data_IF_233710107630
#
_entry.id   IF_233710107630
#
_cell.length_a   1.000
_cell.length_b   1.000
_cell.length_c   1.000
_cell.angle_alpha   90.00
_cell.angle_beta   90.00
_cell.angle_gamma   90.00
#
_symmetry.space_group_name_H-M   'P 1'
#
loop_
_entity.id
_entity.type
_entity.pdbx_description
1 polymer ?
#
# COMPACT_ATOMS: atom_id res chain seq x y z
N UNK A 1 13.12 10.15 78.64
CA UNK A 1 12.10 9.33 77.79
C UNK A 1 11.53 10.80 77.64
N UNK A 2 11.85 10.49 75.82
CA UNK A 2 11.54 11.46 75.23
C UNK A 2 11.57 11.08 73.25
N UNK A 3 11.00 11.03 72.26
CA UNK A 3 11.15 11.18 71.47
C UNK A 3 11.71 11.93 70.33
N UNK A 4 12.49 11.08 69.00
CA UNK A 4 12.68 11.66 68.13
C UNK A 4 12.41 10.31 66.94
N UNK A 5 11.71 9.79 66.04
CA UNK A 5 11.83 9.41 64.65
C UNK A 5 12.30 10.33 63.76
N UNK A 6 13.19 9.58 62.64
CA UNK A 6 13.85 10.46 61.76
C UNK A 6 13.57 8.99 60.26
N UNK A 7 12.71 9.64 59.72
CA UNK A 7 13.22 8.83 58.12
C UNK A 7 13.71 8.60 57.13
N UNK A 8 14.57 7.97 57.15
CA UNK A 8 15.88 8.22 56.03
C UNK A 8 14.42 7.97 54.27
N UNK A 9 14.35 8.73 54.12
CA UNK A 9 13.47 8.91 52.54
C UNK A 9 14.88 8.85 51.33
N UNK A 10 14.95 6.94 51.38
CA UNK A 10 15.46 6.82 50.19
C UNK A 10 14.94 7.16 48.83
N UNK A 11 15.36 8.24 48.45
CA UNK A 11 15.01 8.68 46.94
C UNK A 11 16.04 7.44 45.78
N UNK A 12 14.89 6.42 45.56
CA UNK A 12 15.61 5.34 44.56
C UNK A 12 15.75 6.98 42.95
N UNK A 13 16.79 7.44 42.76
CA UNK A 13 16.44 8.06 41.08
C UNK A 13 16.49 6.85 40.28
N UNK A 14 15.17 6.78 39.86
CA UNK A 14 14.82 5.64 38.88
C UNK A 14 15.52 6.67 37.16
N UNK A 15 16.41 6.47 36.95
CA UNK A 15 16.78 7.20 35.48
C UNK A 15 15.98 6.29 34.50
N UNK A 16 14.83 6.71 34.18
CA UNK A 16 14.36 6.01 33.13
C UNK A 16 15.69 6.75 31.67
N UNK A 17 16.75 5.88 31.08
CA UNK A 17 16.98 5.64 30.37
C UNK A 17 16.48 5.52 28.97
N UNK A 18 16.03 7.05 28.21
CA UNK A 18 15.51 6.73 27.17
C UNK A 18 16.64 6.61 26.03
N UNK A 19 16.44 5.29 25.80
CA UNK A 19 16.95 4.66 24.44
C UNK A 19 16.62 5.83 23.60
N UNK A 20 17.20 6.68 23.14
CA UNK A 20 17.19 7.52 22.04
C UNK A 20 17.84 6.56 20.82
N UNK A 21 16.44 6.03 19.91
CA UNK A 21 16.79 5.55 18.56
C UNK A 21 18.20 5.89 17.55
N UNK A 22 19.44 5.27 17.33
CA UNK A 22 20.35 5.40 16.77
C UNK A 22 20.46 6.46 15.84
N UNK A 23 21.77 7.81 16.16
CA UNK A 23 21.14 9.00 15.50
C UNK A 23 21.70 8.52 14.08
N UNK A 24 20.73 8.74 12.86
CA UNK A 24 21.25 9.28 11.84
C UNK A 24 22.32 9.67 11.43
N UNK A 25 23.47 8.67 10.61
CA UNK A 25 24.81 9.16 10.42
C UNK A 25 24.40 10.44 9.72
N UNK A 26 25.49 11.25 9.18
CA UNK A 26 25.71 12.43 8.80
C UNK A 26 25.65 12.67 7.19
N UNK A 27 24.98 12.94 6.29
CA UNK A 27 24.73 13.33 4.78
C UNK A 27 25.13 14.61 4.42
N UNK A 28 25.36 13.99 3.18
CA UNK A 28 25.57 15.35 1.88
C UNK A 28 24.01 16.53 1.91
N UNK A 29 23.95 17.36 2.25
CA UNK A 29 22.98 18.13 2.08
C UNK A 29 23.19 18.63 0.39
N UNK A 30 21.65 18.27 0.12
CA UNK A 30 21.44 18.83 -1.48
C UNK A 30 20.02 19.43 -1.04
N UNK A 31 20.11 20.36 -1.67
CA UNK A 31 19.05 21.31 -0.86
C UNK A 31 17.90 20.65 -2.26
N UNK A 32 16.32 20.75 -1.92
CA UNK A 32 14.82 20.40 -2.28
C UNK A 32 14.78 21.12 -3.54
N UNK A 33 15.19 21.85 -3.73
CA UNK A 33 15.29 22.82 -4.98
C UNK A 33 15.88 22.54 -6.12
N UNK A 34 17.18 21.92 -5.83
CA UNK A 34 18.22 21.29 -6.75
C UNK A 34 17.92 19.85 -6.91
N UNK A 35 17.04 19.26 -5.77
CA UNK A 35 16.37 18.13 -6.51
C UNK A 35 15.36 17.93 -7.98
N UNK A 36 14.79 18.92 -8.12
CA UNK A 36 13.90 19.06 -8.96
C UNK A 36 14.30 20.53 -9.92
N UNK A 37 15.54 20.90 -10.09
CA UNK A 37 16.06 21.67 -10.79
C UNK A 37 16.14 21.14 -12.34
N UNK A 38 16.66 19.78 -12.56
CA UNK A 38 16.42 19.14 -13.91
C UNK A 38 17.84 19.13 -14.08
N UNK A 39 19.03 19.94 -13.77
CA UNK A 39 20.33 20.18 -14.64
C UNK A 39 20.97 18.94 -14.77
N UNK A 40 20.85 17.66 -13.66
CA UNK A 40 21.13 16.52 -13.92
C UNK A 40 21.17 15.77 -15.04
N UNK A 41 19.86 16.06 -15.54
CA UNK A 41 19.24 15.14 -16.81
C UNK A 41 19.39 16.21 -18.15
N UNK A 42 19.07 17.43 -18.12
CA UNK A 42 18.91 18.49 -18.89
C UNK A 42 20.42 19.40 -19.91
N UNK A 43 20.73 19.60 -18.33
CA UNK A 43 22.10 20.70 -18.46
C UNK A 43 21.83 21.89 -18.69
N UNK A 44 20.56 22.43 -19.39
CA UNK A 44 20.30 23.58 -19.65
C UNK A 44 18.74 24.20 -19.09
N UNK A 45 18.58 25.55 -19.18
CA UNK A 45 16.94 25.79 -18.63
C UNK A 45 16.60 27.15 -19.88
N UNK A 46 15.50 26.82 -19.99
CA UNK A 46 14.40 26.19 -19.00
C UNK A 46 14.10 24.63 -19.26
N UNK A 47 13.20 24.02 -18.58
CA UNK A 47 12.92 22.91 -18.38
C UNK A 47 11.85 22.39 -19.56
N UNK A 48 12.12 21.65 -20.31
CA UNK A 48 10.82 21.03 -21.30
C UNK A 48 9.64 20.80 -20.44
N UNK A 49 8.53 21.30 -20.79
CA UNK A 49 7.43 21.71 -20.00
C UNK A 49 6.79 20.06 -20.90
N UNK A 50 5.76 19.63 -19.94
CA UNK A 50 4.79 18.38 -20.15
C UNK A 50 3.55 19.23 -20.97
N UNK A 51 3.01 18.61 -21.92
CA UNK A 51 1.70 19.22 -21.84
C UNK A 51 0.91 18.64 -20.75
N UNK A 52 -0.34 19.76 -20.71
CA UNK A 52 -1.03 19.71 -19.47
C UNK A 52 -1.74 18.20 -19.45
N UNK A 53 -1.88 17.59 -18.84
CA UNK A 53 -3.26 16.27 -18.86
C UNK A 53 -4.10 16.41 -17.86
N UNK A 54 -5.25 16.95 -18.17
CA UNK A 54 -6.25 16.25 -17.66
C UNK A 54 -6.70 15.01 -17.46
N UNK A 55 -6.68 14.37 -16.24
CA UNK A 55 -6.62 12.98 -16.23
C UNK A 55 -8.38 12.85 -16.08
N UNK A 56 -9.35 13.24 -15.83
CA UNK A 56 -10.35 13.06 -15.60
C UNK A 56 -11.51 14.25 -16.81
N UNK A 57 -10.93 14.58 -17.83
CA UNK A 57 -11.30 14.84 -18.84
C UNK A 57 -12.00 13.90 -19.74
N UNK A 58 -13.36 14.59 -19.58
CA UNK A 58 -14.98 13.77 -20.54
C UNK A 58 -14.52 14.82 -22.52
N UNK A 59 -15.04 13.44 -23.35
CA UNK A 59 -15.47 14.38 -24.43
C UNK A 59 -16.81 13.75 -24.97
N UNK A 60 -16.91 14.28 -26.12
CA UNK A 60 -18.37 14.13 -26.42
C UNK A 60 -19.22 12.85 -26.73
N UNK A 61 -18.50 11.86 -27.10
CA UNK A 61 -18.54 10.49 -26.88
C UNK A 61 -18.59 9.94 -25.35
N UNK A 62 -18.25 10.07 -24.41
CA UNK A 62 -18.30 10.12 -23.32
C UNK A 62 -19.54 10.31 -22.85
N UNK A 63 -20.34 11.54 -22.76
CA UNK A 63 -20.87 12.06 -22.30
C UNK A 63 -22.59 11.40 -23.61
N UNK A 64 -22.21 11.43 -24.46
CA UNK A 64 -23.25 10.43 -25.54
C UNK A 64 -23.79 9.19 -24.40
N UNK A 65 -22.61 8.37 -24.17
CA UNK A 65 -22.61 7.30 -23.57
C UNK A 65 -23.46 7.32 -22.59
N UNK A 66 -23.19 7.77 -21.52
CA UNK A 66 -24.07 8.59 -20.45
C UNK A 66 -25.18 8.93 -20.58
N UNK A 67 -25.57 9.90 -21.11
CA UNK A 67 -27.04 10.67 -21.57
C UNK A 67 -27.91 8.84 -22.44
N UNK A 68 -27.25 8.23 -22.68
CA UNK A 68 -28.21 6.94 -23.49
C UNK A 68 -28.26 5.96 -22.32
N UNK A 69 -27.58 5.68 -21.21
CA UNK A 69 -27.37 4.68 -20.41
C UNK A 69 -27.44 4.82 -18.89
N UNK A 70 -27.55 6.66 -18.33
CA UNK A 70 -27.59 6.80 -17.13
C UNK A 70 -29.27 7.97 -16.98
N UNK A 71 -29.75 7.84 -16.51
CA UNK A 71 -31.20 8.71 -16.32
C UNK A 71 -30.56 10.26 -15.21
N UNK A 72 -30.41 11.29 -16.03
CA UNK A 72 -30.30 12.60 -15.23
C UNK A 72 -31.24 12.34 -14.24
N UNK A 73 -30.64 13.19 -13.05
CA UNK A 73 -31.73 13.68 -11.65
C UNK A 73 -32.82 12.65 -11.08
N UNK A 74 -32.49 11.10 -10.97
CA UNK A 74 -32.76 10.60 -10.11
C UNK A 74 -32.17 10.42 -8.87
N UNK A 75 -32.60 9.36 -7.98
CA UNK A 75 -31.65 8.92 -6.56
C UNK A 75 -30.09 8.18 -7.13
N UNK A 76 -29.21 9.04 -6.38
CA UNK A 76 -28.06 8.95 -6.12
C UNK A 76 -27.64 7.12 -6.83
N UNK A 77 -28.07 6.25 -5.49
CA UNK A 77 -28.20 5.01 -5.36
C UNK A 77 -28.14 3.91 -7.48
N UNK A 78 -29.85 4.99 -7.71
CA UNK A 78 -30.14 4.43 -8.89
C UNK A 78 -29.07 4.80 -10.27
N UNK A 79 -28.53 6.28 -10.26
CA UNK A 79 -28.16 6.63 -10.95
C UNK A 79 -26.22 5.66 -10.68
N UNK A 80 -25.64 5.31 -9.83
CA UNK A 80 -24.85 4.30 -9.48
C UNK A 80 -25.15 2.91 -9.97
N UNK A 81 -25.93 2.45 -9.57
CA UNK A 81 -26.78 0.96 -9.99
C UNK A 81 -26.70 1.11 -11.53
N UNK A 82 -27.05 2.46 -12.41
CA UNK A 82 -27.31 2.38 -13.73
C UNK A 82 -25.82 2.60 -14.31
N UNK A 83 -25.17 3.06 -14.03
CA UNK A 83 -23.61 3.66 -13.92
C UNK A 83 -22.96 2.17 -13.89
N UNK A 84 -22.82 1.45 -12.87
CA UNK A 84 -22.31 0.56 -12.63
C UNK A 84 -22.58 -0.94 -13.58
N UNK A 85 -24.25 -0.98 -14.18
CA UNK A 85 -24.42 -1.44 -15.11
C UNK A 85 -23.82 -1.61 -16.65
N UNK A 86 -24.05 -0.18 -16.98
CA UNK A 86 -23.02 0.11 -18.14
C UNK A 86 -21.67 0.05 -18.53
N UNK A 87 -21.10 0.45 -16.81
CA UNK A 87 -19.54 -0.13 -17.06
C UNK A 87 -18.58 -1.69 -16.98
N UNK A 88 -19.90 -2.24 -15.77
CA UNK A 88 -19.27 -3.52 -15.57
C UNK A 88 -19.70 -4.30 -15.70
N UNK A 89 -21.18 -4.75 -16.37
CA UNK A 89 -22.02 -5.87 -16.30
C UNK A 89 -21.66 -6.28 -17.56
N UNK A 90 -22.12 -7.39 -18.38
CA UNK A 90 -21.27 -8.33 -19.10
C UNK A 90 -21.59 -8.02 -20.91
N UNK A 91 -22.05 -6.88 -20.93
CA UNK A 91 -22.78 -6.85 -22.59
C UNK A 91 -22.38 -5.33 -22.87
N UNK A 92 -22.24 -4.35 -22.23
CA UNK A 92 -22.10 -2.74 -22.57
C UNK A 92 -20.31 -2.53 -22.94
N UNK A 93 -19.54 -2.35 -22.06
CA UNK A 93 -18.46 -1.76 -22.03
C UNK A 93 -17.61 -2.45 -20.95
N UNK A 94 -17.01 -3.89 -21.87
CA UNK A 94 -15.66 -4.33 -21.77
C UNK A 94 -14.53 -3.60 -21.11
N UNK A 95 -13.96 -3.89 -19.85
CA UNK A 95 -12.55 -3.24 -19.77
C UNK A 95 -11.73 -3.97 -19.64
N UNK A 96 -10.96 -4.30 -20.65
CA UNK A 96 -9.67 -5.05 -20.02
C UNK A 96 -8.43 -4.89 -19.51
N UNK A 97 -8.06 -5.38 -18.96
CA UNK A 97 -6.81 -5.14 -17.72
C UNK A 97 -5.57 -5.29 -18.32
N UNK A 98 -4.66 -4.16 -18.58
CA UNK A 98 -3.04 -3.91 -19.12
C UNK A 98 -2.36 -3.14 -18.04
N UNK A 99 -1.26 -3.29 -18.47
CA UNK A 99 -0.03 -2.69 -17.04
C UNK A 99 -0.31 -1.41 -17.73
N UNK A 100 -1.11 -0.38 -18.84
CA UNK A 100 -0.99 1.24 -18.80
C UNK A 100 -1.55 1.92 -18.27
N UNK A 101 -1.15 2.89 -17.75
CA UNK A 101 -1.95 3.76 -16.92
C UNK A 101 -2.18 5.07 -17.95
N UNK A 102 -3.76 5.09 -17.77
CA UNK A 102 -4.01 5.87 -18.73
C UNK A 102 -5.44 7.67 -18.24
N UNK A 103 -5.42 8.45 -19.02
CA UNK A 103 -6.48 9.24 -18.39
C UNK A 103 -7.81 9.06 -18.69
N UNK A 104 -9.01 9.24 -18.20
CA UNK A 104 -10.45 9.43 -18.05
C UNK A 104 -10.80 8.75 -19.55
N UNK A 105 -10.83 9.71 -20.56
CA UNK A 105 -10.79 9.79 -22.22
C UNK A 105 -10.06 8.83 -22.70
N UNK A 106 -8.73 8.22 -22.50
CA UNK A 106 -8.08 7.63 -23.24
C UNK A 106 -8.05 6.01 -22.69
N UNK A 107 -9.05 5.66 -21.27
CA UNK A 107 -9.32 4.70 -20.59
C UNK A 107 -10.63 4.22 -21.62
N UNK A 108 -11.76 4.63 -21.30
CA UNK A 108 -12.69 4.71 -22.42
C UNK A 108 -12.18 4.20 -23.65
N UNK A 109 -11.98 5.01 -24.63
CA UNK A 109 -11.53 4.58 -25.81
C UNK A 109 -10.97 3.44 -26.37
N UNK A 110 -9.36 3.54 -25.53
CA UNK A 110 -9.21 1.96 -25.29
C UNK A 110 -9.90 1.02 -25.23
N UNK A 111 -10.85 1.10 -24.38
CA UNK A 111 -11.50 0.08 -23.20
C UNK A 111 -10.46 -0.67 -22.74
N UNK A 112 -9.19 -0.45 -22.02
CA UNK A 112 -8.30 -1.05 -21.87
C UNK A 112 -7.28 -0.26 -20.52
N UNK A 113 -6.83 -0.68 -19.77
CA UNK A 113 -6.07 -0.23 -18.93
C UNK A 113 -5.97 -0.79 -16.93
N UNK A 114 -4.73 -0.21 -16.46
CA UNK A 114 -4.64 -0.74 -14.91
C UNK A 114 -5.57 -0.34 -14.23
N UNK A 115 -5.98 -0.66 -12.67
CA UNK A 115 -6.44 0.24 -11.58
C UNK A 115 -7.30 1.73 -11.62
N UNK A 116 -6.05 2.38 -12.02
CA UNK A 116 -6.17 3.73 -11.94
C UNK A 116 -6.67 4.12 -13.00
N UNK A 117 -6.19 3.78 -14.56
CA UNK A 117 -7.16 3.93 -15.33
C UNK A 117 -8.31 4.29 -15.10
N UNK A 118 -8.73 2.70 -15.02
CA UNK A 118 -10.40 2.33 -14.57
C UNK A 118 -11.00 3.55 -13.37
N UNK A 119 -10.39 3.50 -12.16
CA UNK A 119 -10.40 4.48 -11.24
C UNK A 119 -10.70 5.86 -11.56
N UNK A 120 -9.82 6.77 -12.92
CA UNK A 120 -9.85 7.84 -13.47
C UNK A 120 -11.03 8.03 -13.89
N UNK A 121 -11.28 6.77 -15.21
CA UNK A 121 -12.73 7.53 -15.54
C UNK A 121 -13.91 7.17 -15.55
N UNK A 122 -13.89 6.09 -13.61
CA UNK A 122 -15.45 6.41 -13.20
C UNK A 122 -15.89 7.33 -12.90
N UNK A 123 -14.27 8.33 -11.60
CA UNK A 123 -14.48 9.22 -11.10
C UNK A 123 -14.99 10.29 -12.28
N UNK A 124 -14.54 10.55 -13.06
CA UNK A 124 -14.67 11.49 -14.61
C UNK A 124 -16.71 11.53 -14.67
N UNK A 125 -16.81 10.36 -15.10
CA UNK A 125 -18.63 9.36 -15.65
C UNK A 125 -19.31 10.04 -14.51
N UNK A 126 -18.88 9.21 -12.82
CA UNK A 126 -19.49 9.34 -11.81
C UNK A 126 -20.21 10.65 -11.53
N UNK A 127 -19.01 12.10 -11.77
CA UNK A 127 -18.96 13.14 -11.27
C UNK A 127 -19.76 13.88 -12.44
N UNK A 128 -19.76 13.86 -13.50
CA UNK A 128 -20.45 14.14 -14.32
C UNK A 128 -21.85 14.35 -14.46
N UNK A 129 -22.40 12.71 -14.25
CA UNK A 129 -23.83 12.46 -13.62
C UNK A 129 -24.51 12.98 -12.30
N UNK A 130 -23.11 13.36 -11.28
CA UNK A 130 -23.65 13.90 -10.05
C UNK A 130 -23.65 13.45 -9.15
N UNK A 131 -22.82 12.12 -8.80
CA UNK A 131 -22.26 11.42 -7.97
C UNK A 131 -21.14 12.56 -7.15
N UNK A 132 -21.75 11.92 -5.89
CA UNK A 132 -20.45 12.66 -5.29
C UNK A 132 -19.43 11.55 -4.57
N UNK A 133 -18.75 11.25 -5.61
CA UNK A 133 -17.51 10.30 -5.49
C UNK A 133 -15.94 11.00 -5.00
N UNK A 134 -15.27 10.31 -4.25
CA UNK A 134 -13.49 10.29 -4.16
C UNK A 134 -13.08 9.33 -4.20
N UNK A 135 -11.89 9.92 -4.64
CA UNK A 135 -10.44 8.60 -4.58
C UNK A 135 -10.48 8.28 -3.55
N UNK A 136 -10.26 6.62 -3.39
CA UNK A 136 -10.13 5.98 -1.75
C UNK A 136 -8.65 5.41 -2.16
N UNK A 137 -7.47 5.41 -1.66
CA UNK A 137 -6.60 4.74 -1.38
C UNK A 137 -6.65 3.77 -0.15
N UNK A 138 -6.21 2.50 -1.03
CA UNK A 138 -6.54 0.61 -0.11
C UNK A 138 -4.54 0.63 0.20
N UNK A 139 -4.81 0.34 1.68
CA UNK A 139 -3.22 -0.26 1.82
C UNK A 139 -3.61 -2.07 1.77
N UNK A 140 -3.13 -2.10 0.99
CA UNK A 140 -2.89 -3.55 0.75
C UNK A 140 -1.67 -4.24 1.20
N UNK A 141 -1.55 -5.11 2.28
CA UNK A 141 -0.42 -5.95 3.14
C UNK A 141 0.29 -6.27 1.93
N UNK A 142 1.89 -6.28 1.80
CA UNK A 142 2.93 -6.79 1.16
C UNK A 142 2.16 -8.56 1.10
N UNK A 143 2.24 -9.00 0.07
CA UNK A 143 2.60 -10.36 -0.27
C UNK A 143 3.98 -10.90 -0.32
N UNK A 144 4.49 -11.45 0.83
CA UNK A 144 5.61 -12.16 0.79
C UNK A 144 6.06 -13.63 -0.12
N UNK A 145 5.08 -14.00 -0.60
CA UNK A 145 5.00 -15.23 -1.13
C UNK A 145 5.63 -15.27 -2.69
N UNK A 146 5.62 -13.81 -3.26
CA UNK A 146 6.10 -13.81 -5.11
C UNK A 146 7.26 -13.04 -5.23
N UNK A 147 7.85 -12.69 -3.78
CA UNK A 147 9.24 -11.82 -4.42
C UNK A 147 10.42 -11.89 -3.60
N UNK A 148 10.93 -13.08 -2.82
CA UNK A 148 11.71 -13.13 -2.02
C UNK A 148 11.64 -11.86 -1.05
N UNK A 149 13.30 -11.04 -0.87
CA UNK A 149 13.78 -10.41 -0.47
C UNK A 149 13.24 -8.49 -1.51
N UNK A 150 12.82 -8.49 -2.17
CA UNK A 150 12.46 -7.64 -2.63
C UNK A 150 10.92 -7.20 -2.20
N UNK A 151 10.94 -6.00 -1.72
CA UNK A 151 9.90 -5.55 -1.28
C UNK A 151 8.91 -4.34 -2.48
N UNK A 152 7.87 -4.74 -2.47
CA UNK A 152 6.48 -4.23 -3.47
C UNK A 152 5.56 -3.71 -2.35
N UNK A 153 5.31 -2.38 -2.12
CA UNK A 153 4.59 -2.10 -1.70
C UNK A 153 3.66 -1.56 -2.46
N UNK A 154 2.24 -2.78 -2.63
CA UNK A 154 1.13 -2.36 -3.38
C UNK A 154 0.29 -1.75 -2.66
N UNK A 155 -0.17 -0.38 -3.17
CA UNK A 155 -1.21 0.99 -2.52
C UNK A 155 -1.92 0.47 -4.08
N UNK A 156 -3.05 0.49 -3.68
CA UNK A 156 -3.97 0.37 -4.90
C UNK A 156 -5.26 1.52 -4.63
N UNK A 157 -5.75 2.68 -5.52
CA UNK A 157 -6.78 3.28 -5.49
C UNK A 157 -7.95 2.93 -6.12
N UNK A 158 -9.01 2.76 -5.53
CA UNK A 158 -10.50 2.78 -5.95
C UNK A 158 -11.05 4.05 -5.86
N UNK A 159 -12.80 3.90 -6.01
CA UNK A 159 -13.68 5.26 -5.80
C UNK A 159 -14.36 4.86 -4.57
N UNK A 160 -15.07 5.63 -3.83
CA UNK A 160 -15.33 5.60 -2.74
C UNK A 160 -16.70 6.81 -3.05
N UNK A 161 -18.15 6.44 -2.82
CA UNK A 161 -19.22 7.28 -3.17
C UNK A 161 -19.87 7.49 -2.16
N UNK A 162 -20.48 8.87 -1.75
CA UNK A 162 -20.99 8.72 -0.73
C UNK A 162 -22.67 9.09 -0.91
N UNK A 163 -23.74 8.41 -0.19
CA UNK A 163 -24.81 8.15 -0.38
C UNK A 163 -25.44 8.68 0.51
N UNK A 164 -25.19 9.75 1.53
CA UNK A 164 -25.68 10.53 2.56
C UNK A 164 -26.59 9.31 3.81
N UNK A 165 -27.56 9.15 3.89
CA UNK A 165 -28.08 8.36 4.81
C UNK A 165 -28.21 6.82 4.36
N UNK A 166 -27.56 6.42 3.12
CA UNK A 166 -27.42 4.77 2.57
C UNK A 166 -26.34 4.43 2.64
N UNK A 167 -25.14 5.39 3.68
CA UNK A 167 -24.09 5.13 3.81
C UNK A 167 -22.75 5.12 2.07
N UNK A 168 -21.21 4.81 2.43
CA UNK A 168 -20.90 4.35 1.56
C UNK A 168 -21.20 3.47 0.41
N UNK A 169 -20.64 3.33 -0.81
CA UNK A 169 -20.37 2.45 -1.76
C UNK A 169 -19.12 2.45 -2.28
N UNK A 170 -18.20 1.44 -2.66
CA UNK A 170 -16.68 1.02 -3.07
C UNK A 170 -17.00 0.47 -4.38
N UNK A 171 -15.95 0.79 -5.46
CA UNK A 171 -16.29 -0.02 -6.77
C UNK A 171 -14.68 -0.09 -6.81
N UNK A 172 -14.84 -0.86 -7.13
CA UNK A 172 -12.98 -1.32 -7.40
C UNK A 172 -12.96 -2.37 -8.71
N UNK A 173 -11.72 -2.22 -9.82
CA UNK A 173 -11.96 -2.83 -10.73
C UNK A 173 -11.81 -4.40 -10.43
N UNK A 174 -10.67 -4.67 -9.63
CA UNK A 174 -11.32 -6.22 -8.82
C UNK A 174 -12.17 -6.46 -7.68
N UNK A 175 -13.31 -6.63 -7.49
CA UNK A 175 -14.04 -6.49 -6.75
C UNK A 175 -14.31 -7.84 -5.91
N UNK A 176 -13.71 -9.20 -6.65
CA UNK A 176 -13.08 -10.14 -6.19
C UNK A 176 -12.49 -9.69 -5.03
N UNK A 177 -10.76 -9.58 -5.30
CA UNK A 177 -9.90 -9.52 -4.07
C UNK A 177 -10.06 -8.66 -3.07
N UNK A 178 -11.20 -7.64 -2.98
CA UNK A 178 -11.69 -6.74 -1.76
C UNK A 178 -11.75 -7.50 -0.82
N UNK A 179 -10.79 -7.28 0.20
CA UNK A 179 -10.89 -7.74 1.89
C UNK A 179 -11.25 -6.78 2.64
N UNK A 180 -12.35 -6.99 2.90
CA UNK A 180 -13.14 -5.79 3.68
C UNK A 180 -12.30 -5.04 4.90
N UNK A 181 -11.46 -5.77 5.13
CA UNK A 181 -10.51 -5.60 6.31
C UNK A 181 -9.26 -4.26 6.37
N UNK A 182 -9.44 -3.94 4.89
CA UNK A 182 -7.81 -3.74 4.17
C UNK A 182 -8.08 -1.79 5.03
N UNK A 183 -7.20 -1.16 5.48
CA UNK A 183 -6.83 0.21 5.64
C UNK A 183 -7.46 0.88 4.68
N UNK A 184 -8.41 1.85 4.74
CA UNK A 184 -8.96 2.50 3.61
C UNK A 184 -8.75 4.17 4.02
N UNK A 185 -8.40 4.99 2.96
CA UNK A 185 -8.32 6.61 3.09
C UNK A 185 -9.10 6.99 1.72
N UNK A 186 -9.27 7.75 2.42
CA UNK A 186 -10.52 8.99 1.10
C UNK A 186 -8.95 9.97 0.80
N UNK A 187 -8.32 10.10 -0.37
CA UNK A 187 -7.43 10.91 -1.06
C UNK A 187 -7.98 12.03 -2.11
N UNK A 188 -7.55 13.46 -2.30
CA UNK A 188 -7.72 14.05 -3.58
C UNK A 188 -7.34 13.82 -4.60
N UNK A 189 -8.32 14.82 -5.53
CA UNK A 189 -7.85 14.67 -6.97
C UNK A 189 -5.94 15.14 -7.36
N UNK A 190 -5.26 15.72 -6.31
CA UNK A 190 -3.89 15.83 -6.79
C UNK A 190 -2.91 14.89 -6.04
N UNK A 191 -3.50 13.85 -5.02
CA UNK A 191 -2.89 12.46 -5.22
C UNK A 191 -3.29 11.60 -6.06
N UNK A 192 -4.53 11.54 -6.71
CA UNK A 192 -4.62 10.80 -7.79
C UNK A 192 -4.01 11.08 -8.68
N UNK A 193 -3.52 12.76 -9.09
CA UNK A 193 -2.79 13.06 -10.10
C UNK A 193 -0.96 12.90 -9.85
N UNK A 194 -1.00 12.91 -8.73
CA UNK A 194 0.96 12.48 -7.82
C UNK A 194 0.35 10.91 -8.63
N UNK A 195 -0.31 9.88 -8.52
CA UNK A 195 -0.32 8.33 -8.77
C UNK A 195 -0.06 8.35 -10.40
N UNK A 196 -0.75 9.57 -10.76
CA UNK A 196 -0.73 8.83 -12.36
C UNK A 196 0.83 8.98 -12.89
N UNK A 197 0.84 10.36 -12.86
CA UNK A 197 2.64 10.84 -13.01
C UNK A 197 3.78 9.98 -12.62
N UNK A 198 3.41 9.16 -11.25
CA UNK A 198 4.48 8.48 -10.81
C UNK A 198 4.48 7.26 -11.62
N UNK A 199 2.90 6.57 -12.11
CA UNK A 199 2.80 5.62 -13.05
C UNK A 199 3.86 6.01 -14.23
N UNK A 200 3.31 7.07 -15.17
CA UNK A 200 3.80 7.08 -16.58
C UNK A 200 5.68 7.37 -15.94
N UNK A 201 5.88 8.52 -14.90
CA UNK A 201 7.40 8.53 -14.53
C UNK A 201 7.98 7.08 -14.98
N UNK A 202 7.44 5.75 -14.30
CA UNK A 202 8.15 4.41 -13.70
C UNK A 202 8.34 3.85 -15.43
N UNK A 203 7.19 3.80 -15.71
CA UNK A 203 7.25 3.04 -17.20
C UNK A 203 8.27 3.92 -18.02
N UNK A 204 8.26 5.67 -17.80
CA UNK A 204 9.55 6.05 -18.98
C UNK A 204 11.16 5.82 -18.24
N UNK A 205 11.14 5.05 -17.39
CA UNK A 205 11.96 4.87 -16.60
C UNK A 205 12.52 3.81 -17.02
N UNK A 206 11.57 2.59 -16.93
CA UNK A 206 11.83 1.11 -17.21
C UNK A 206 12.42 1.27 -19.08
N UNK A 207 11.53 2.40 -19.66
CA UNK A 207 12.19 2.30 -21.26
C UNK A 207 13.29 3.08 -21.17
N UNK A 208 13.89 3.16 -20.26
CA UNK A 208 15.24 4.24 -20.32
C UNK A 208 15.75 5.42 -20.45
N UNK A 209 14.26 6.46 -20.69
CA UNK A 209 13.67 7.55 -20.57
C UNK A 209 14.12 8.43 -19.75
N UNK A 210 15.49 8.74 -18.93
CA UNK A 210 15.29 9.41 -17.36
C UNK A 210 14.49 10.94 -18.11
N UNK A 211 15.04 11.59 -18.92
CA UNK A 211 14.56 12.75 -19.15
C UNK A 211 12.65 13.19 -19.19
N UNK A 212 12.23 11.93 -19.78
CA UNK A 212 10.93 12.02 -19.50
C UNK A 212 10.48 11.33 -18.10
N UNK A 213 11.03 10.67 -17.69
CA UNK A 213 10.89 10.35 -16.21
C UNK A 213 10.83 11.17 -15.30
N UNK A 214 11.74 12.23 -15.19
CA UNK A 214 12.47 13.04 -14.48
C UNK A 214 11.07 14.43 -14.28
N UNK A 215 10.63 14.19 -15.44
CA UNK A 215 9.52 15.07 -15.50
C UNK A 215 8.34 14.78 -15.09
N UNK A 216 8.01 13.55 -15.52
CA UNK A 216 6.73 13.32 -14.41
C UNK A 216 6.67 12.98 -13.29
N UNK A 217 8.16 12.73 -12.39
CA UNK A 217 7.92 12.79 -11.33
C UNK A 217 7.61 14.14 -10.47
N UNK A 218 8.32 14.59 -11.35
CA UNK A 218 8.66 16.44 -10.67
C UNK A 218 7.34 16.80 -11.01
N UNK A 219 6.53 16.59 -11.72
CA UNK A 219 5.27 17.02 -12.22
C UNK A 219 4.23 16.84 -11.04
N UNK A 220 4.47 15.11 -10.92
CA UNK A 220 3.95 14.45 -10.04
C UNK A 220 4.27 15.13 -8.55
N UNK A 221 5.62 15.47 -8.09
CA UNK A 221 5.77 15.89 -6.82
C UNK A 221 4.87 17.87 -6.87
N UNK A 222 4.93 18.09 -7.80
CA UNK A 222 4.44 19.64 -8.00
C UNK A 222 2.91 19.21 -7.69
N UNK A 223 2.08 18.28 -7.61
CA UNK A 223 0.36 17.60 -7.27
C UNK A 223 0.57 17.51 -6.47
N UNK A 224 1.61 16.34 -5.54
CA UNK A 224 1.34 16.36 -4.37
C UNK A 224 3.04 15.94 -3.62
N UNK A 225 3.51 17.12 -2.97
CA UNK A 225 5.01 17.17 -2.15
C UNK A 225 4.68 15.97 -1.31
N UNK A 226 3.68 15.49 -0.39
CA UNK A 226 3.44 14.65 0.45
C UNK A 226 3.19 13.15 -0.21
N UNK A 227 3.53 13.34 -1.31
CA UNK A 227 3.20 11.56 -2.25
C UNK A 227 4.71 10.84 -1.97
N UNK A 228 5.63 10.03 -1.08
CA UNK A 228 6.15 9.73 -0.76
C UNK A 228 6.94 8.92 -1.52
N UNK A 229 6.03 7.99 -2.79
CA UNK A 229 6.59 7.20 -3.97
C UNK A 229 7.19 7.59 -4.64
N UNK A 230 6.43 9.38 -4.66
CA UNK A 230 7.38 10.02 -5.86
C UNK A 230 9.02 10.19 -5.80
N UNK A 231 9.25 10.20 -4.37
CA UNK A 231 10.65 11.29 -3.90
C UNK A 231 11.54 9.52 -3.76
N UNK A 232 10.81 8.51 -3.73
CA UNK A 232 11.51 7.71 -3.83
C UNK A 232 11.64 6.60 -4.62
N UNK A 233 11.13 7.17 -6.22
CA UNK A 233 11.22 6.90 -7.54
C UNK A 233 12.30 7.54 -8.03
N UNK A 234 12.39 8.85 -7.58
CA UNK A 234 13.30 10.13 -8.26
C UNK A 234 14.30 9.67 -7.81
N UNK A 235 14.44 8.84 -6.60
CA UNK A 235 16.27 9.20 -6.23
C UNK A 235 16.21 7.28 -6.52
N UNK A 236 15.68 6.66 -7.47
CA UNK A 236 15.99 5.45 -8.37
C UNK A 236 16.63 5.44 -9.51
N UNK A 237 15.54 6.84 -10.01
CA UNK A 237 16.44 7.62 -11.26
C UNK A 237 17.63 7.94 -10.95
N UNK A 238 17.70 9.07 -10.13
CA UNK A 238 19.81 9.42 -9.77
C UNK A 238 20.23 8.28 -9.61
N UNK A 239 19.73 7.53 -9.06
CA UNK A 239 20.98 6.22 -8.72
C UNK A 239 20.94 5.64 -9.94
N UNK A 240 20.25 5.30 -10.63
CA UNK A 240 20.46 4.58 -12.02
C UNK A 240 21.60 5.37 -13.11
N UNK A 241 21.24 6.85 -12.74
CA UNK A 241 22.47 7.69 -13.37
C UNK A 241 23.31 8.15 -12.70
N UNK A 242 23.92 7.40 -11.59
CA UNK A 242 25.19 7.70 -10.61
C UNK A 242 24.99 8.71 -9.72
N UNK A 243 24.39 9.40 -9.57
CA UNK A 243 24.26 10.82 -9.36
C UNK A 243 23.58 10.27 -7.62
N UNK A 244 24.62 9.79 -7.32
CA UNK A 244 24.43 9.36 -5.46
C UNK A 244 24.26 10.44 -4.67
N UNK A 245 24.79 11.76 -4.43
CA UNK A 245 24.02 12.78 -3.03
C UNK A 245 22.54 12.75 -3.62
N UNK A 246 22.19 13.43 -5.44
CA UNK A 246 20.60 13.40 -5.39
C UNK A 246 19.56 12.20 -4.58
N UNK A 247 19.98 11.20 -5.30
CA UNK A 247 19.56 9.83 -4.65
C UNK A 247 19.24 10.03 -3.02
N UNK A 248 20.53 10.02 -2.73
CA UNK A 248 20.25 9.99 -1.18
C UNK A 248 19.41 10.89 -0.34
N UNK A 249 19.69 12.10 -1.00
CA UNK A 249 18.71 13.17 -0.47
C UNK A 249 16.95 12.61 -0.62
N UNK A 250 16.62 12.06 -1.94
CA UNK A 250 15.34 11.97 -2.89
C UNK A 250 15.23 11.40 -1.52
N UNK A 251 15.79 9.57 -1.29
CA UNK A 251 14.74 9.13 -0.29
C UNK A 251 15.06 9.37 0.80
N UNK A 252 15.62 10.38 1.52
CA UNK A 252 15.49 11.12 2.55
C UNK A 252 14.30 12.08 2.84
N UNK A 253 13.51 12.74 1.63
CA UNK A 253 13.13 13.16 1.49
C UNK A 253 11.41 12.46 1.66
N UNK A 254 11.52 11.14 0.89
CA UNK A 254 10.13 10.34 1.30
C UNK A 254 10.14 9.99 2.52
N UNK A 255 11.23 9.65 3.31
CA UNK A 255 11.51 9.07 4.80
C UNK A 255 11.17 10.27 5.68
N UNK A 256 11.84 11.56 5.24
CA UNK A 256 10.86 12.46 6.34
C UNK A 256 9.54 13.05 5.88
N UNK A 257 8.62 12.09 4.79
CA UNK A 257 7.45 12.43 4.59
C UNK A 257 6.54 10.97 5.34
N UNK A 258 6.96 9.62 4.87
CA UNK A 258 6.69 8.53 5.79
C UNK A 258 7.91 7.65 6.57
N UNK A 259 8.26 8.55 7.28
CA UNK A 259 9.44 7.64 8.24
C UNK A 259 9.49 5.88 8.22
N UNK A 260 8.44 5.31 7.91
CA UNK A 260 7.73 3.75 7.71
C UNK A 260 8.30 3.01 5.89
N UNK A 261 9.19 4.26 5.33
CA UNK A 261 9.00 3.87 3.42
C UNK A 261 9.66 2.94 4.10
N UNK A 262 9.56 1.76 3.88
CA UNK A 262 10.86 0.47 3.57
C UNK A 262 11.20 0.51 1.94
N UNK A 263 10.74 0.99 1.18
CA UNK A 263 11.37 1.10 0.19
C UNK A 263 12.71 1.99 -0.32
N UNK A 264 12.47 3.12 0.41
CA UNK A 264 13.55 4.27 0.40
C UNK A 264 14.22 3.83 1.37
N UNK A 265 14.10 3.20 2.32
CA UNK A 265 15.57 2.85 3.77
C UNK A 265 16.08 1.56 2.64
N UNK A 266 15.43 0.42 1.64
CA UNK A 266 16.02 -0.40 1.33
C UNK A 266 17.11 0.17 0.34
N UNK A 267 16.62 1.06 -0.13
CA UNK A 267 17.13 1.90 -0.86
C UNK A 267 18.73 2.84 -0.77
N UNK A 268 18.41 3.24 0.45
CA UNK A 268 19.66 3.71 1.23
C UNK A 268 20.35 2.60 1.25
N UNK A 269 20.14 1.84 1.80
CA UNK A 269 20.90 0.34 2.58
C UNK A 269 21.74 0.07 1.34
N UNK A 270 20.80 -0.20 0.01
CA UNK A 270 21.44 -0.42 -1.09
C UNK A 270 22.70 0.24 -1.72
N UNK A 271 22.47 1.85 -1.75
CA UNK A 271 22.83 2.82 -1.93
C UNK A 271 23.96 3.40 -1.57
N UNK A 272 24.60 2.91 0.04
CA UNK A 272 25.16 2.60 1.16
C UNK A 272 26.06 1.40 0.49
N UNK A 273 25.74 0.75 0.37
CA UNK A 273 26.68 -0.53 -0.22
C UNK A 273 27.48 -0.73 -1.15
N UNK A 274 26.68 0.10 -2.00
CA UNK A 274 27.75 0.62 -3.17
C UNK A 274 28.49 1.23 -2.87
N UNK A 275 28.72 2.70 -1.65
CA UNK A 275 29.56 3.14 -1.64
C UNK A 275 30.53 2.64 -0.74
N UNK A 276 30.36 1.50 -0.22
CA UNK A 276 30.95 0.78 0.81
C UNK A 276 30.86 1.11 2.38
N UNK A 277 29.69 2.18 2.40
CA UNK A 277 29.63 2.61 3.97
C UNK A 277 28.70 1.47 4.51
N UNK A 278 29.46 0.31 5.04
CA UNK A 278 28.61 -0.98 5.68
C UNK A 278 28.01 -0.44 7.21
N UNK A 279 28.08 0.52 7.32
CA UNK A 279 27.79 1.39 8.96
C UNK A 279 26.20 1.74 8.52
N UNK A 280 26.09 2.52 7.78
CA UNK A 280 24.68 3.39 7.35
C UNK A 280 23.70 2.23 6.61
N UNK A 281 24.65 1.20 5.21
CA UNK A 281 23.86 0.45 4.84
C UNK A 281 22.92 -0.81 5.96
N UNK A 282 23.60 -1.13 7.19
CA UNK A 282 22.92 -1.74 8.71
C UNK A 282 22.11 -1.16 8.93
N UNK A 283 22.53 -0.16 9.36
CA UNK A 283 21.30 1.23 10.06
C UNK A 283 19.81 1.00 9.58
N UNK A 284 20.11 1.02 7.81
CA UNK A 284 18.57 1.18 7.43
C UNK A 284 18.04 -0.29 6.98
N UNK A 285 18.74 -1.43 6.87
CA UNK A 285 18.56 -2.61 7.03
C UNK A 285 17.98 -3.07 8.27
N UNK A 286 17.99 -2.30 9.25
CA UNK A 286 17.69 -3.17 10.66
C UNK A 286 16.25 -2.36 10.89
N UNK A 287 16.31 -1.49 10.72
CA UNK A 287 15.34 -0.84 10.28
C UNK A 287 13.86 -1.22 9.30
N UNK A 288 14.29 -1.64 8.41
CA UNK A 288 13.51 -2.40 7.33
C UNK A 288 12.80 -3.75 8.08
N UNK A 289 14.05 -4.47 8.47
CA UNK A 289 14.05 -5.71 9.61
C UNK A 289 12.93 -5.38 10.94
N UNK A 290 12.98 -4.33 11.53
CA UNK A 290 12.01 -3.80 12.76
C UNK A 290 10.47 -3.52 11.61
N UNK A 291 10.29 -2.71 11.14
CA UNK A 291 9.07 -2.46 10.88
C UNK A 291 8.30 -3.61 9.69
N UNK A 292 8.99 -4.37 9.33
CA UNK A 292 8.57 -5.61 8.88
C UNK A 292 8.09 -6.58 9.70
N UNK A 293 8.95 -6.52 11.11
CA UNK A 293 8.77 -7.16 11.92
C UNK A 293 7.41 -6.88 13.45
N UNK A 294 7.06 -5.94 12.59
CA UNK A 294 6.03 -5.48 13.44
C UNK A 294 4.60 -5.10 12.41
N UNK A 295 4.53 -5.35 11.22
CA UNK A 295 3.56 -6.18 10.37
C UNK A 295 2.99 -7.63 10.53
N UNK A 296 2.15 -7.72 11.81
CA UNK A 296 1.66 -8.84 11.47
C UNK A 296 1.68 -10.17 10.46
N UNK A 297 1.36 -9.50 9.50
CA UNK A 297 1.08 -10.54 8.00
C UNK A 297 2.51 -10.57 7.64
N UNK A 298 3.39 -9.98 7.74
CA UNK A 298 4.67 -10.71 7.57
C UNK A 298 5.02 -11.46 8.57
N UNK A 299 4.78 -11.29 9.94
CA UNK A 299 4.82 -12.55 10.50
C UNK A 299 4.35 -13.81 10.58
N UNK A 300 3.07 -13.64 10.12
CA UNK A 300 2.33 -14.87 9.33
C UNK A 300 3.04 -15.25 8.64
N UNK A 301 3.34 -14.47 7.61
CA UNK A 301 4.37 -15.07 6.35
C UNK A 301 5.78 -16.22 7.04
N UNK A 302 6.28 -15.36 7.63
CA UNK A 302 7.41 -16.34 8.41
C UNK A 302 6.95 -17.41 9.58
N UNK A 303 5.90 -17.50 9.79
CA UNK A 303 4.71 -18.25 10.53
C UNK A 303 4.71 -19.78 9.16
N UNK A 304 4.07 -19.05 8.44
CA UNK A 304 3.94 -20.31 7.57
C UNK A 304 5.17 -21.09 7.00
N UNK A 305 6.24 -20.33 6.68
CA UNK A 305 7.62 -20.98 5.69
C UNK A 305 7.97 -21.86 7.25
N UNK A 306 7.99 -21.39 8.24
CA UNK A 306 8.45 -22.45 9.65
C UNK A 306 7.50 -23.72 9.19
N UNK A 307 6.13 -23.76 9.53
CA UNK A 307 5.55 -24.69 10.04
C UNK A 307 5.80 -25.55 8.55
N UNK A 308 6.00 -24.86 7.43
CA UNK A 308 6.52 -25.76 6.29
C UNK A 308 7.89 -26.44 6.40
N UNK A 309 8.86 -26.00 6.95
CA UNK A 309 9.73 -26.33 7.71
C UNK A 309 9.49 -27.25 8.31
N UNK A 310 8.14 -27.67 9.18
CA UNK A 310 8.23 -28.33 10.33
C UNK A 310 8.40 -28.00 11.67
N UNK A 311 8.94 -26.56 11.81
CA UNK A 311 9.28 -25.69 13.00
C UNK A 311 8.35 -24.81 13.18
N UNK A 312 7.53 -25.94 14.06
CA UNK A 312 6.54 -25.33 14.47
C UNK A 312 6.39 -24.27 15.81
N UNK A 313 7.34 -24.62 17.00
CA UNK A 313 7.96 -23.54 18.08
C UNK A 313 8.20 -22.37 17.05
N UNK A 314 8.82 -22.00 16.06
CA UNK A 314 9.00 -20.52 15.77
C UNK A 314 7.52 -20.21 14.96
N UNK A 315 7.52 -20.91 14.24
CA UNK A 315 5.78 -20.93 13.99
C UNK A 315 4.48 -20.05 14.90
N UNK A 316 4.98 -21.03 15.60
CA UNK A 316 3.58 -20.55 16.85
C UNK A 316 4.05 -18.92 17.57
N UNK A 317 5.13 -19.18 17.73
CA UNK A 317 6.10 -17.47 18.13
C UNK A 317 5.83 -16.58 17.09
N UNK A 318 5.68 -16.65 16.14
CA UNK A 318 5.37 -15.87 14.95
C UNK A 318 4.07 -15.10 15.08
N UNK A 319 3.10 -16.29 15.05
CA UNK A 319 1.38 -16.18 15.38
C UNK A 319 1.11 -15.68 16.34
N UNK A 320 1.56 -16.19 17.44
CA UNK A 320 1.56 -15.28 18.94
C UNK A 320 1.57 -13.66 19.10
N UNK A 321 3.00 -13.10 18.66
CA UNK A 321 2.86 -11.54 17.85
C UNK A 321 1.87 -11.49 17.33
N UNK A 322 2.04 -12.02 15.98
CA UNK A 322 0.41 -11.26 14.90
C UNK A 322 -0.98 -11.25 15.90
N UNK A 323 -1.27 -12.20 16.01
CA UNK A 323 -2.23 -12.26 16.90
C UNK A 323 -1.98 -10.93 18.00
N UNK A 324 -0.85 -11.15 18.92
CA UNK A 324 -1.24 -9.44 19.97
C UNK A 324 -1.05 -8.66 18.90
N UNK A 325 -1.17 -8.01 17.62
CA UNK A 325 -1.71 -7.09 17.20
C UNK A 325 -2.85 -6.96 16.27
N UNK A 326 -3.22 -8.12 15.83
CA UNK A 326 -4.55 -8.41 14.96
C UNK A 326 -4.93 -9.23 15.03
N UNK A 327 -5.96 -9.29 16.46
CA UNK A 327 -6.62 -10.38 17.13
C UNK A 327 -8.15 -10.77 16.61
N UNK A 328 -8.29 -10.12 15.52
CA UNK A 328 -9.48 -9.91 14.37
C UNK A 328 -9.36 -11.39 13.65
N UNK A 329 -7.88 -11.40 13.50
CA UNK A 329 -7.46 -12.23 11.66
C UNK A 329 -7.59 -13.75 12.20
N UNK A 330 -8.88 -14.40 11.30
CA UNK A 330 -8.84 -15.92 11.30
C UNK A 330 -8.15 -16.45 11.41
N UNK A 331 -7.25 -16.40 10.00
CA UNK A 331 -6.41 -17.33 9.28
C UNK A 331 -4.87 -17.34 10.46
N UNK A 332 -5.13 -16.38 11.23
CA UNK A 332 -3.81 -16.32 12.04
C UNK A 332 -3.89 -18.11 12.67
N UNK A 333 -5.04 -18.27 13.37
CA UNK A 333 -5.67 -19.16 14.06
C UNK A 333 -5.93 -19.81 13.94
N UNK A 334 -6.07 -19.92 12.35
CA UNK A 334 -5.98 -21.38 11.54
C UNK A 334 -4.99 -22.04 11.46
N UNK A 335 -4.34 -21.26 11.02
CA UNK A 335 -2.39 -21.78 10.93
C UNK A 335 -1.85 -22.12 12.31
N UNK A 336 -2.32 -21.40 13.86
CA UNK A 336 -2.21 -21.75 14.96
C UNK A 336 -2.89 -23.26 15.17
N UNK A 337 -3.78 -23.35 14.55
CA UNK A 337 -4.80 -24.96 14.69
C UNK A 337 -4.31 -26.30 14.23
N UNK A 338 -3.43 -25.75 12.78
CA UNK A 338 -2.43 -26.59 12.13
C UNK A 338 -1.59 -26.90 13.44
N UNK A 339 -0.60 -25.86 13.12
CA UNK A 339 0.54 -26.33 14.57
C UNK A 339 0.54 -27.02 15.64
N UNK A 340 -0.65 -26.84 15.82
CA UNK A 340 -1.17 -27.66 17.40
C UNK A 340 -1.26 -29.53 17.05
N UNK A 341 -2.21 -28.92 15.99
CA UNK A 341 -2.48 -30.78 14.92
C UNK A 341 -1.59 -31.44 14.81
N UNK A 342 -0.41 -31.04 14.15
CA UNK A 342 0.83 -31.73 13.86
C UNK A 342 1.58 -31.86 15.13
N UNK A 343 1.86 -30.95 16.30
CA UNK A 343 2.38 -31.33 17.54
C UNK A 343 1.61 -32.38 17.66
N UNK A 344 0.48 -33.03 17.70
CA UNK A 344 -0.69 -34.13 18.65
C UNK A 344 -1.55 -33.36 19.23
N UNK A 345 -1.28 -32.37 19.52
CA UNK A 345 -2.39 -31.86 20.46
C UNK A 345 -3.76 -31.52 19.85
N UNK A 346 -4.47 -32.21 19.71
CA UNK A 346 -6.04 -32.16 18.90
C UNK A 346 -6.82 -31.52 19.58
N UNK A 347 -6.51 -30.92 21.19
CA UNK A 347 -7.40 -30.20 21.55
C UNK A 347 -6.82 -28.69 21.51
N UNK A 348 -5.69 -28.49 21.68
CA UNK A 348 -5.50 -26.75 21.52
C UNK A 348 -5.96 -26.56 19.61
N UNK A 349 -5.80 -27.67 19.37
CA UNK A 349 -5.59 -27.55 17.53
C UNK A 349 -7.61 -27.17 17.44
N UNK A 350 -8.38 -27.85 18.27
CA UNK A 350 -10.04 -27.50 18.01
C UNK A 350 -10.14 -26.10 18.37
N UNK A 351 -9.65 -25.87 19.43
CA UNK A 351 -9.95 -24.55 20.32
C UNK A 351 -9.71 -23.40 19.26
N UNK A 352 -8.36 -23.58 18.42
CA UNK A 352 -7.73 -22.64 17.99
C UNK A 352 -8.81 -22.69 16.28
N UNK A 353 -8.88 -23.86 15.81
CA UNK A 353 -9.65 -23.66 14.75
C UNK A 353 -11.71 -23.51 15.02
N UNK A 354 -12.08 -23.50 16.09
CA UNK A 354 -12.94 -22.79 16.40
C UNK A 354 -13.06 -21.44 16.62
N UNK A 355 -12.24 -21.08 16.85
CA UNK A 355 -11.41 -19.17 17.22
C UNK A 355 -11.55 -18.76 15.70
N UNK A 356 -10.45 -19.20 14.61
CA UNK A 356 -10.49 -18.99 13.16
C UNK A 356 -11.87 -18.96 12.55
N UNK A 357 -12.80 -20.22 12.59
CA UNK A 357 -14.26 -20.28 12.22
C UNK A 357 -15.23 -18.85 12.95
N UNK A 358 -15.03 -18.90 14.22
CA UNK A 358 -15.51 -17.93 14.62
C UNK A 358 -15.57 -16.37 14.04
N UNK A 359 -14.23 -16.49 13.91
CA UNK A 359 -13.87 -14.92 13.31
C UNK A 359 -14.14 -14.61 11.22
N UNK A 360 -13.84 -15.62 10.80
CA UNK A 360 -14.28 -15.49 9.61
C UNK A 360 -15.71 -14.63 9.04
N UNK A 361 -14.97 -14.18 8.37
CA UNK A 361 -15.74 -12.94 7.80
C UNK A 361 -17.27 -13.70 6.59
N UNK A 362 -18.30 -13.50 7.11
CA UNK A 362 -19.77 -14.43 6.24
C UNK A 362 -20.02 -15.90 6.45
N UNK A 363 -20.90 -16.14 5.66
CA UNK A 363 -21.30 -17.66 6.03
C UNK A 363 -20.40 -18.17 5.38
N UNK A 364 -19.51 -17.97 4.00
CA UNK A 364 -19.10 -18.75 2.98
C UNK A 364 -18.00 -19.35 3.30
N UNK A 365 -17.10 -18.44 4.20
CA UNK A 365 -15.42 -18.37 4.30
C UNK A 365 -15.83 -19.34 6.12
N UNK A 366 -17.22 -19.24 6.86
CA UNK A 366 -17.45 -20.56 7.97
C UNK A 366 -17.38 -21.70 7.57
N UNK A 367 -18.15 -21.72 6.19
CA UNK A 367 -18.38 -23.57 5.88
C UNK A 367 -17.08 -23.77 5.45
N UNK A 368 -16.23 -23.17 4.55
CA UNK A 368 -14.87 -23.49 4.27
C UNK A 368 -14.25 -23.94 5.52
N UNK A 369 -14.09 -23.21 6.44
CA UNK A 369 -13.56 -23.62 7.59
C UNK A 369 -13.96 -25.24 8.18
N UNK A 370 -15.34 -25.19 8.63
CA UNK A 370 -15.80 -26.48 9.31
C UNK A 370 -15.73 -27.45 7.98
N UNK A 371 -15.62 -27.30 6.46
CA UNK A 371 -15.41 -28.65 6.11
C UNK A 371 -13.99 -29.37 5.94
N UNK A 372 -12.99 -27.96 6.19
CA UNK A 372 -11.45 -28.16 5.97
C UNK A 372 -11.32 -28.68 7.50
N UNK A 373 -11.90 -28.41 8.80
CA UNK A 373 -11.52 -28.69 9.64
C UNK A 373 -12.06 -29.86 10.37
N UNK A 374 -13.36 -30.46 9.80
CA UNK A 374 -13.88 -32.12 9.97
C UNK A 374 -12.73 -32.79 9.16
N UNK A 375 -12.16 -32.54 7.80
CA UNK A 375 -11.33 -33.06 7.19
C UNK A 375 -10.18 -33.43 7.94
N UNK A 376 -10.07 -32.67 8.48
CA UNK A 376 -8.46 -32.52 9.38
C UNK A 376 -8.74 -33.48 10.28
N UNK A 377 -9.42 -32.98 10.94
CA UNK A 377 -9.87 -34.35 12.40
C UNK A 377 -10.30 -35.45 12.22
N UNK A 378 -10.84 -35.84 11.25
CA UNK A 378 -11.51 -37.24 10.60
C UNK A 378 -10.65 -37.94 10.77
N UNK A 379 -9.16 -37.59 9.85
CA UNK A 379 -8.09 -38.47 9.41
C UNK A 379 -6.90 -38.70 10.58
N UNK A 380 -7.52 -38.59 12.26
CA UNK A 380 -6.67 -38.80 12.97
C UNK A 380 -7.29 -39.74 13.68
N UNK A 381 -8.28 -40.75 13.61
CA UNK A 381 -9.40 -41.43 14.51
C UNK A 381 -8.99 -42.96 14.34
#
# INVERSE_FOLDING_TARGET
MNRFWVPLLCCQALLWGCTSAPAEPAYVEVASGQLLDGQVFFGEKPLPQLAEVDILALDDDMREFLAQHVQERRNDYLQLHQLLYAMIDEGIFGLEYDGATRTARQTFHAQAGNCLSFTNMFVAMARDVGLNVSYQQVAIPPDWSQSGDTFVLNRHINVYIDLGTRGGHVVDFNIDDMKANYDRTVVSDARAQAHYYNNIGVEKMQQRDGRSAFLNFKRGIEADQRFAPLWTNLGTLYRRHQEVAFAEASYRMALKIDARDMLAMSNLSRLYEQQGDAERAAYYRERVTVYRLRNPYYRYHLAKEAFQSADYNTSIEHLERAIGKKPEEDSFYFLLGLNYLQEGDSKRARRYFDKAESLAAGKSLKQNYRNKIDELLSGQS
#
